data_IF_865642045242
#
_entry.id   IF_865642045242
#
_cell.length_a   1.000
_cell.length_b   1.000
_cell.length_c   1.000
_cell.angle_alpha   90.00
_cell.angle_beta   90.00
_cell.angle_gamma   90.00
#
_symmetry.space_group_name_H-M   'P 1'
#
loop_
_entity.id
_entity.type
_entity.pdbx_description
1 polymer ?
#
# COMPACT_ATOMS: atom_id res chain seq x y z
N UNK A 1 -4.16 -13.40 -8.13
CA UNK A 1 -4.72 -12.89 -7.23
C UNK A 1 -2.98 -12.36 -6.04
N UNK A 2 -2.34 -11.69 -6.02
CA UNK A 2 -0.79 -10.88 -5.84
C UNK A 2 -0.61 -11.08 -3.91
N UNK A 3 0.02 -11.56 -3.81
CA UNK A 3 0.52 -11.95 -2.38
C UNK A 3 1.20 -10.57 -1.82
N UNK A 4 0.48 -9.66 -0.92
CA UNK A 4 1.36 -8.57 -0.19
C UNK A 4 1.65 -8.75 1.03
N UNK A 5 2.84 -8.24 1.68
CA UNK A 5 3.09 -8.39 2.99
C UNK A 5 3.36 -7.26 3.28
N UNK A 6 3.05 -7.22 4.66
CA UNK A 6 3.63 -5.84 5.40
C UNK A 6 4.99 -6.03 5.79
N UNK A 7 5.83 -4.92 6.21
CA UNK A 7 6.87 -4.74 6.94
C UNK A 7 6.54 -3.91 7.97
N UNK A 8 7.58 -4.41 9.00
CA UNK A 8 7.58 -3.36 10.55
C UNK A 8 7.71 -2.22 10.16
N UNK A 9 8.43 -1.59 9.32
CA UNK A 9 8.46 0.03 8.97
C UNK A 9 7.41 0.38 8.77
N UNK A 10 7.07 -0.18 7.14
CA UNK A 10 5.63 0.45 6.55
C UNK A 10 4.57 0.67 7.95
N UNK A 11 4.21 -0.41 9.09
CA UNK A 11 3.18 -0.35 10.02
C UNK A 11 3.50 0.81 10.66
N UNK A 12 4.54 0.61 11.51
CA UNK A 12 5.39 1.43 12.19
C UNK A 12 4.99 3.28 11.44
N UNK A 13 5.51 3.24 9.76
CA UNK A 13 5.00 4.75 9.66
C UNK A 13 3.40 5.13 9.33
N UNK A 14 2.51 3.90 9.15
CA UNK A 14 1.21 4.33 8.74
C UNK A 14 0.68 4.50 10.32
N UNK A 15 1.03 3.21 11.52
CA UNK A 15 0.46 3.82 12.57
C UNK A 15 0.95 5.39 13.12
N UNK A 16 1.76 5.95 12.94
CA UNK A 16 2.34 7.25 12.65
C UNK A 16 1.65 8.47 12.04
N UNK A 17 1.05 7.79 11.57
CA UNK A 17 -0.54 9.10 10.90
C UNK A 17 -1.20 9.72 11.09
N UNK A 18 -1.33 10.92 11.87
CA UNK A 18 -2.48 11.42 12.38
C UNK A 18 -3.66 11.62 11.98
N UNK A 19 -3.41 11.78 10.57
CA UNK A 19 -4.88 11.92 9.63
C UNK A 19 -5.39 10.35 9.99
N UNK A 20 -6.15 10.21 10.59
CA UNK A 20 -7.26 8.96 10.09
C UNK A 20 -8.16 8.76 9.08
N UNK A 21 -8.25 10.04 8.01
CA UNK A 21 -9.11 9.58 7.13
C UNK A 21 -7.47 8.99 5.82
N UNK A 22 -6.51 9.49 6.24
CA UNK A 22 -5.09 9.44 5.02
C UNK A 22 -4.97 7.64 5.43
N UNK A 23 -4.97 6.74 6.56
CA UNK A 23 -4.66 6.04 7.29
C UNK A 23 -5.46 5.25 6.54
N UNK A 24 -7.04 5.45 6.54
CA UNK A 24 -8.31 5.09 6.00
C UNK A 24 -8.14 4.66 4.52
N UNK A 25 -7.88 5.99 3.91
CA UNK A 25 -7.77 5.44 2.28
C UNK A 25 -5.86 4.99 1.83
N UNK A 26 -5.12 4.96 2.55
CA UNK A 26 -4.07 4.37 2.27
C UNK A 26 -4.48 2.41 2.15
N UNK A 27 -4.98 2.48 3.81
CA UNK A 27 -5.71 0.43 3.61
C UNK A 27 -6.63 0.12 2.85
N UNK A 28 -7.71 1.22 2.09
CA UNK A 28 -8.53 0.84 1.14
C UNK A 28 -7.82 0.80 -0.50
N UNK A 29 -6.83 1.40 -0.31
CA UNK A 29 -5.72 1.04 -1.72
C UNK A 29 -5.11 -0.03 -1.76
N UNK A 30 -4.43 -0.69 -1.04
CA UNK A 30 -4.39 -2.04 -0.43
C UNK A 30 -5.19 -3.06 -0.47
N UNK A 31 -5.82 -2.81 -0.14
CA UNK A 31 -7.12 -4.12 -0.21
C UNK A 31 -7.32 -3.80 -1.05
N UNK A 32 -7.92 -3.32 -2.64
CA UNK A 32 -8.16 -3.00 -3.57
C UNK A 32 -7.12 -3.41 -4.69
N UNK A 33 -6.07 -3.67 -4.02
CA UNK A 33 -4.64 -3.93 -4.82
C UNK A 33 -4.35 -5.24 -5.00
N UNK A 34 -4.97 -6.11 -3.29
CA UNK A 34 -4.87 -7.31 -3.30
C UNK A 34 -6.12 -8.31 -4.13
N UNK A 35 -6.96 -7.78 -4.19
CA UNK A 35 -7.92 -8.32 -5.18
C UNK A 35 -7.71 -7.92 -6.70
N UNK A 36 -6.98 -7.52 -7.02
CA UNK A 36 -6.87 -7.36 -8.41
C UNK A 36 -6.92 -6.36 -8.93
N UNK A 37 -7.25 -5.00 -8.34
CA UNK A 37 -8.34 -3.57 -8.39
C UNK A 37 -7.25 -2.79 -8.58
N UNK A 38 -6.01 -2.37 -9.05
CA UNK A 38 -5.04 -1.41 -8.75
C UNK A 38 -5.95 0.04 -8.93
N UNK A 39 -6.87 -0.01 -9.74
CA UNK A 39 -7.29 1.22 -10.57
C UNK A 39 -6.04 1.75 -11.88
N UNK A 40 -5.90 3.23 -12.20
CA UNK A 40 -4.47 3.25 -12.97
C UNK A 40 -3.55 3.92 -12.12
N UNK A 41 -2.78 2.73 -12.90
CA UNK A 41 -0.99 2.83 -12.05
C UNK A 41 -0.18 2.61 -13.60
N UNK A 42 1.35 2.72 -13.20
CA UNK A 42 1.96 2.83 -14.46
C UNK A 42 2.94 1.84 -13.49
N UNK A 43 3.98 1.06 -14.18
CA UNK A 43 5.27 0.49 -13.46
C UNK A 43 6.11 1.46 -13.48
N UNK A 44 6.70 2.14 -12.22
CA UNK A 44 8.37 2.64 -12.38
C UNK A 44 9.59 2.46 -12.46
N UNK A 45 9.70 1.35 -13.29
CA UNK A 45 10.99 0.67 -13.45
C UNK A 45 11.05 -0.78 -13.37
N UNK A 46 12.12 -1.75 -13.86
CA UNK A 46 12.32 -2.90 -14.04
C UNK A 46 12.81 -3.35 -12.43
N UNK A 47 12.92 -2.76 -11.35
CA UNK A 47 12.50 -3.10 -9.84
C UNK A 47 13.08 -2.38 -8.99
N UNK A 48 12.38 -1.16 -8.56
CA UNK A 48 12.78 -0.59 -7.32
C UNK A 48 13.04 -1.80 -6.40
N UNK A 49 14.58 -1.67 -5.53
CA UNK A 49 15.15 -2.36 -4.32
C UNK A 49 15.40 -1.42 -4.13
N UNK A 50 15.07 -1.44 -2.32
CA UNK A 50 15.19 -0.92 -1.11
C UNK A 50 16.33 -2.33 -0.55
#
# INVERSE_FOLDING_TARGET
MIVIRETESFAKWLDGLDDIRARARVHARIERLATGNPGDVAPVGEGFRN
#
